data_IF_430800038334
#
_entry.id   IF_430800038334
#
_cell.length_a   1.000
_cell.length_b   1.000
_cell.length_c   1.000
_cell.angle_alpha   90.00
_cell.angle_beta   90.00
_cell.angle_gamma   90.00
#
_symmetry.space_group_name_H-M   'P 1'
#
loop_
_entity.id
_entity.type
_entity.pdbx_description
1 polymer ?
#
# COMPACT_ATOMS: atom_id res chain seq x y z
N UNK A 1 -16.53 -30.10 -4.42
CA UNK A 1 -16.06 -28.97 -5.38
C UNK A 1 -15.32 -29.93 -6.32
N UNK A 2 -15.52 -29.61 -7.48
CA UNK A 2 -15.22 -30.19 -8.71
C UNK A 2 -13.25 -30.15 -9.14
N UNK A 3 -13.13 -30.94 -9.62
CA UNK A 3 -11.92 -30.40 -10.39
C UNK A 3 -11.46 -29.27 -10.99
N UNK A 4 -12.42 -29.33 -11.89
CA UNK A 4 -12.73 -28.37 -13.26
C UNK A 4 -13.28 -26.75 -12.66
N UNK A 5 -13.68 -26.74 -11.61
CA UNK A 5 -14.23 -25.51 -10.63
C UNK A 5 -12.99 -25.11 -9.88
N UNK A 6 -12.01 -25.75 -9.36
CA UNK A 6 -10.61 -25.12 -8.95
C UNK A 6 -10.05 -24.53 -9.85
N UNK A 7 -9.96 -25.50 -10.78
CA UNK A 7 -8.66 -25.25 -12.34
C UNK A 7 -9.30 -24.27 -12.73
N UNK A 8 -10.45 -23.75 -12.75
CA UNK A 8 -11.45 -22.45 -13.18
C UNK A 8 -11.31 -20.95 -12.40
N UNK A 9 -11.20 -21.57 -11.32
CA UNK A 9 -10.53 -20.54 -10.20
C UNK A 9 -9.32 -19.98 -10.31
N UNK A 10 -8.58 -20.86 -10.23
CA UNK A 10 -6.84 -20.79 -10.80
C UNK A 10 -6.86 -19.75 -11.61
N UNK A 11 -7.23 -20.18 -12.99
CA UNK A 11 -7.38 -19.28 -13.74
C UNK A 11 -7.79 -17.87 -13.98
N UNK A 12 -8.71 -17.85 -13.22
CA UNK A 12 -9.57 -16.52 -12.88
C UNK A 12 -8.86 -15.38 -11.99
N UNK A 13 -8.27 -16.27 -10.81
CA UNK A 13 -7.15 -15.60 -10.24
C UNK A 13 -5.65 -15.01 -10.88
N UNK A 14 -5.18 -15.94 -11.62
CA UNK A 14 -3.83 -16.15 -12.43
C UNK A 14 -4.26 -14.92 -13.38
N UNK A 15 -5.13 -14.91 -14.31
CA UNK A 15 -5.81 -13.49 -15.04
C UNK A 15 -5.45 -12.36 -14.15
N UNK A 16 -6.35 -12.51 -12.79
CA UNK A 16 -6.13 -11.27 -11.97
C UNK A 16 -4.73 -10.81 -11.59
N UNK A 17 -3.76 -11.58 -11.45
CA UNK A 17 -2.23 -11.56 -11.26
C UNK A 17 -1.45 -11.23 -12.31
N UNK A 18 -1.93 -11.63 -13.49
CA UNK A 18 -1.31 -10.73 -14.81
C UNK A 18 -2.08 -9.05 -14.70
N UNK A 19 -3.13 -9.37 -14.50
CA UNK A 19 -3.70 -7.38 -15.10
C UNK A 19 -3.34 -6.86 -13.73
N UNK A 20 -2.51 -7.67 -12.65
CA UNK A 20 -2.14 -6.74 -11.83
C UNK A 20 -0.33 -6.07 -11.58
N UNK A 21 0.21 -7.14 -12.16
CA UNK A 21 1.19 -6.98 -13.05
C UNK A 21 1.13 -5.85 -13.87
N UNK A 22 0.23 -5.84 -15.15
CA UNK A 22 0.13 -4.76 -15.66
C UNK A 22 0.00 -3.64 -15.28
N UNK A 23 -0.70 -3.16 -14.12
CA UNK A 23 -0.93 -2.11 -13.83
C UNK A 23 -0.08 -1.74 -12.52
N UNK A 24 0.99 -2.60 -11.82
CA UNK A 24 2.03 -2.30 -11.60
C UNK A 24 3.04 -1.34 -12.60
N UNK A 25 3.15 -1.81 -13.57
CA UNK A 25 3.77 -1.59 -14.35
C UNK A 25 3.86 -0.18 -14.81
N UNK A 26 2.49 0.23 -15.35
CA UNK A 26 1.38 1.65 -15.64
C UNK A 26 1.67 2.69 -14.08
N UNK A 27 1.88 1.73 -13.05
CA UNK A 27 1.56 3.17 -11.86
C UNK A 27 3.34 3.05 -11.32
N UNK A 28 4.13 2.32 -11.86
CA UNK A 28 5.70 2.91 -12.11
C UNK A 28 6.19 3.81 -12.91
N UNK A 29 5.31 4.06 -14.12
CA UNK A 29 5.53 4.61 -15.09
C UNK A 29 5.13 5.95 -14.76
N UNK A 30 3.66 5.97 -14.16
CA UNK A 30 3.20 6.98 -13.81
C UNK A 30 4.14 7.78 -12.34
N UNK A 31 4.63 7.02 -11.53
CA UNK A 31 4.87 7.40 -10.19
C UNK A 31 6.09 8.07 -10.55
N UNK A 32 7.12 7.74 -11.38
CA UNK A 32 8.58 8.74 -12.60
C UNK A 32 8.10 9.64 -12.83
N UNK A 33 7.18 9.60 -13.63
CA UNK A 33 6.66 10.98 -14.43
C UNK A 33 6.32 12.28 -13.47
N UNK A 34 5.54 11.68 -12.20
CA UNK A 34 4.93 12.36 -10.94
C UNK A 34 6.42 12.56 -10.46
N UNK A 35 7.31 11.70 -9.97
CA UNK A 35 8.30 12.19 -8.92
C UNK A 35 8.92 13.46 -9.69
N UNK A 36 9.36 13.09 -11.05
CA UNK A 36 10.51 14.24 -11.65
C UNK A 36 9.73 15.21 -11.51
N UNK A 37 8.40 15.49 -12.24
CA UNK A 37 7.49 16.93 -11.80
C UNK A 37 7.85 17.25 -10.73
N UNK A 38 7.92 16.54 -9.71
CA UNK A 38 7.54 17.45 -8.45
C UNK A 38 8.91 18.01 -8.19
N UNK A 39 10.19 16.69 -8.30
CA UNK A 39 11.69 17.38 -7.81
C UNK A 39 11.39 18.68 -9.15
N UNK A 40 11.71 18.85 -9.58
CA UNK A 40 11.89 19.99 -11.05
C UNK A 40 11.13 20.96 -10.70
N UNK A 41 10.17 20.98 -9.98
CA UNK A 41 8.94 22.01 -9.14
C UNK A 41 9.67 22.59 -7.69
N UNK A 42 10.33 21.23 -6.69
CA UNK A 42 10.30 21.71 -6.12
C UNK A 42 12.16 22.26 -6.01
N UNK A 43 12.97 21.74 -6.79
CA UNK A 43 14.40 22.95 -7.22
C UNK A 43 13.82 23.98 -7.38
N UNK A 44 12.78 24.48 -8.39
CA UNK A 44 12.61 25.70 -8.78
C UNK A 44 11.90 26.88 -7.82
N UNK A 45 11.02 25.98 -6.64
CA UNK A 45 10.83 26.58 -5.18
C UNK A 45 11.75 26.68 -4.42
N UNK A 46 13.01 25.92 -4.34
CA UNK A 46 13.92 26.21 -3.61
C UNK A 46 15.00 27.58 -3.94
N UNK A 47 14.88 27.66 -5.29
CA UNK A 47 15.26 28.99 -6.35
C UNK A 47 14.52 30.21 -6.04
N UNK A 48 13.32 30.14 -5.76
CA UNK A 48 12.66 30.56 -5.22
C UNK A 48 12.76 31.59 -4.24
N UNK A 49 12.82 30.43 -3.30
CA UNK A 49 13.14 31.16 -1.86
C UNK A 49 14.39 31.67 -1.65
N UNK A 50 15.46 31.39 -2.14
CA UNK A 50 16.81 31.83 -2.34
C UNK A 50 17.29 33.09 -3.07
N UNK A 51 15.63 33.37 -3.62
CA UNK A 51 15.67 35.07 -4.24
C UNK A 51 14.46 35.58 -3.55
N UNK A 52 14.74 36.27 -2.41
CA UNK A 52 13.47 37.04 -2.09
C UNK A 52 13.11 38.27 -2.86
N UNK A 53 13.97 38.80 -3.39
CA UNK A 53 13.47 39.72 -4.57
C UNK A 53 12.70 39.90 -5.46
N UNK A 54 12.56 38.25 -5.59
CA UNK A 54 11.72 37.89 -6.64
C UNK A 54 10.00 37.55 -6.25
N UNK A 55 9.89 37.51 -5.01
CA UNK A 55 8.65 37.41 -4.29
C UNK A 55 7.91 38.82 -4.35
N UNK A 56 6.95 38.31 -4.61
CA UNK A 56 5.60 39.55 -4.72
C UNK A 56 5.44 40.08 -3.80
N UNK A 57 5.23 41.62 -3.22
CA UNK A 57 4.48 41.93 -2.27
C UNK A 57 3.61 41.27 -1.06
N UNK A 58 2.80 40.22 -1.94
CA UNK A 58 1.61 39.43 -0.84
C UNK A 58 2.33 38.52 -0.21
N UNK A 59 3.10 37.63 -1.21
CA UNK A 59 3.74 36.58 -0.47
C UNK A 59 4.83 37.02 0.51
N UNK A 60 5.63 38.47 0.42
CA UNK A 60 6.38 38.74 1.81
C UNK A 60 5.25 39.52 2.87
N UNK A 61 4.53 39.85 2.16
CA UNK A 61 2.92 40.53 3.68
C UNK A 61 2.76 38.76 4.24
N UNK A 62 2.56 37.84 3.43
CA UNK A 62 2.17 36.53 4.08
C UNK A 62 3.46 35.60 5.29
N UNK A 63 4.78 35.91 4.55
CA UNK A 63 6.04 35.74 4.92
C UNK A 63 6.04 36.06 6.72
N UNK A 64 6.00 37.65 6.00
CA UNK A 64 6.01 38.31 7.24
C UNK A 64 4.98 38.08 8.79
N UNK A 65 3.07 37.74 8.46
CA UNK A 65 2.84 37.35 9.18
C UNK A 65 2.51 36.01 9.70
N UNK A 66 3.42 35.09 8.92
CA UNK A 66 3.59 33.72 9.40
C UNK A 66 4.60 34.11 10.90
N UNK A 67 5.83 34.74 10.17
CA UNK A 67 7.08 34.60 11.14
C UNK A 67 6.80 35.76 12.38
N UNK A 68 6.27 36.48 12.58
CA UNK A 68 5.70 37.91 13.49
C UNK A 68 4.86 37.37 14.51
N UNK A 69 3.83 36.61 13.61
CA UNK A 69 2.28 36.18 14.64
C UNK A 69 2.32 34.96 15.34
N UNK A 70 1.13 34.91 16.26
CA UNK A 70 -0.06 33.98 16.96
C UNK A 70 0.07 32.91 16.11
N UNK A 71 -0.88 31.72 16.49
CA UNK A 71 -1.60 30.78 15.53
C UNK A 71 -2.41 31.42 14.80
N UNK A 72 -3.59 32.63 15.88
CA UNK A 72 -4.70 33.29 14.78
C UNK A 72 -4.03 34.16 13.40
N UNK A 73 -2.84 35.00 13.63
CA UNK A 73 -2.28 35.30 12.61
C UNK A 73 -1.64 34.48 11.21
N UNK A 74 -1.00 33.22 12.16
CA UNK A 74 -0.22 32.26 11.14
C UNK A 74 -1.71 31.68 10.50
N UNK A 75 -2.90 31.20 10.71
CA UNK A 75 -3.74 30.76 9.86
C UNK A 75 -4.38 31.66 8.76
N UNK A 76 -4.22 32.73 9.26
CA UNK A 76 -5.08 34.08 8.46
C UNK A 76 -3.87 34.07 7.44
N UNK A 77 -2.71 33.88 7.60
CA UNK A 77 -1.53 33.90 6.57
C UNK A 77 -1.89 33.05 5.58
N UNK A 78 -2.83 32.04 5.88
CA UNK A 78 -3.16 30.81 4.64
C UNK A 78 -4.47 31.26 3.44
N UNK A 79 -5.48 31.90 4.29
CA UNK A 79 -6.41 32.24 3.77
C UNK A 79 -6.37 33.12 2.43
N UNK A 80 -7.18 31.96 1.48
CA UNK A 80 -7.41 31.93 0.80
C UNK A 80 -6.50 31.66 -0.83
N UNK A 81 -5.29 31.46 0.22
CA UNK A 81 -3.86 30.60 -0.60
C UNK A 81 -4.00 29.79 -1.62
N UNK A 82 -5.14 29.20 -1.91
CA UNK A 82 -5.82 27.54 -2.71
C UNK A 82 -6.51 28.71 -3.99
N UNK A 83 -7.60 29.74 -3.54
CA UNK A 83 -8.53 30.65 -4.13
C UNK A 83 -8.34 30.56 -5.72
N UNK A 84 -7.21 31.37 -6.17
CA UNK A 84 -6.74 31.31 -7.44
C UNK A 84 -5.50 30.54 -7.68
N UNK A 85 -5.33 30.20 -9.08
CA UNK A 85 -4.30 29.06 -9.28
C UNK A 85 -3.30 29.17 -8.97
N UNK A 86 -2.56 28.32 -8.26
CA UNK A 86 -1.71 28.12 -7.22
C UNK A 86 -0.50 28.82 -7.85
N UNK A 87 0.22 30.07 -7.38
CA UNK A 87 1.40 30.44 -7.86
C UNK A 87 2.31 29.66 -7.40
N UNK A 88 3.93 29.60 -7.78
CA UNK A 88 5.01 28.78 -7.14
C UNK A 88 5.36 29.82 -5.79
N UNK A 89 4.59 30.88 -5.56
CA UNK A 89 5.01 31.45 -4.42
C UNK A 89 3.51 30.67 -3.09
N UNK A 90 2.48 30.64 -3.37
CA UNK A 90 1.44 29.99 -3.13
C UNK A 90 1.86 28.56 -2.67
N UNK A 91 2.58 27.33 -3.27
CA UNK A 91 2.61 26.19 -3.28
C UNK A 91 4.28 26.16 -1.92
N UNK A 92 5.45 27.16 -2.44
CA UNK A 92 6.15 27.22 -1.59
C UNK A 92 5.96 27.95 -0.26
N UNK A 93 4.68 28.88 0.17
CA UNK A 93 4.33 29.01 1.13
C UNK A 93 3.87 27.85 2.01
N UNK A 94 2.92 27.18 1.55
CA UNK A 94 1.96 25.98 2.17
C UNK A 94 3.18 25.15 2.50
N UNK A 95 4.14 24.79 1.80
CA UNK A 95 5.24 23.91 2.03
C UNK A 95 6.07 24.42 2.91
N UNK A 96 6.26 25.46 3.08
CA UNK A 96 7.34 26.24 4.12
C UNK A 96 6.28 26.40 5.77
N UNK A 97 4.91 26.84 5.25
CA UNK A 97 4.09 26.58 7.01
C UNK A 97 4.19 25.53 7.21
N UNK A 98 3.94 24.28 6.51
CA UNK A 98 3.83 22.64 6.86
C UNK A 98 4.88 22.28 7.59
N UNK A 99 6.14 23.37 6.93
CA UNK A 99 7.59 22.38 7.81
C UNK A 99 7.56 23.03 9.09
N UNK A 100 7.24 24.24 9.12
CA UNK A 100 8.10 25.53 10.11
C UNK A 100 7.11 25.82 11.09
N UNK A 101 5.92 25.87 11.19
CA UNK A 101 4.83 26.27 12.28
C UNK A 101 4.99 25.23 13.06
N UNK A 102 5.14 26.08 14.38
CA UNK A 102 4.95 25.13 15.67
C UNK A 102 3.59 24.98 16.50
N UNK A 103 2.74 25.35 16.01
CA UNK A 103 1.18 24.73 15.91
C UNK A 103 0.92 24.02 15.02
N UNK A 104 -0.05 22.78 15.76
CA UNK A 104 -0.73 21.77 14.71
C UNK A 104 -1.49 22.30 14.00
N UNK A 105 -2.21 23.18 14.44
CA UNK A 105 -3.37 23.46 13.33
C UNK A 105 -3.06 24.57 12.09
N UNK A 106 -2.10 25.14 12.11
CA UNK A 106 -1.72 26.03 11.17
C UNK A 106 -1.00 24.99 10.04
N UNK A 107 0.17 23.82 10.71
CA UNK A 107 0.70 22.75 9.98
C UNK A 107 -0.50 21.90 9.25
N UNK A 108 -1.54 21.79 9.89
CA UNK A 108 -2.32 20.87 9.07
C UNK A 108 -3.37 21.77 8.56
N UNK A 109 -3.59 23.00 8.56
CA UNK A 109 -4.74 23.88 7.46
C UNK A 109 -3.14 23.70 6.33
N UNK A 110 -2.11 23.93 6.14
CA UNK A 110 -1.04 24.18 4.99
C UNK A 110 -1.03 22.47 4.18
N UNK A 111 -1.00 21.79 4.78
CA UNK A 111 -1.17 20.32 4.58
C UNK A 111 -1.93 20.21 3.70
N UNK A 112 -3.61 20.30 3.92
CA UNK A 112 -4.80 20.22 3.58
C UNK A 112 -4.86 21.38 2.35
N UNK A 113 -4.33 22.56 2.62
CA UNK A 113 -3.93 23.40 1.26
C UNK A 113 -3.53 22.67 0.33
N UNK A 114 -2.20 22.43 0.43
CA UNK A 114 -1.72 21.59 -0.11
C UNK A 114 -2.03 20.70 -1.29
N UNK A 115 -2.86 19.60 -0.65
CA UNK A 115 -3.27 18.60 -0.70
C UNK A 115 -4.56 18.58 -2.07
N UNK A 116 -5.69 19.96 -1.69
CA UNK A 116 -6.94 20.78 -2.41
C UNK A 116 -6.38 21.29 -3.82
N UNK A 117 -4.57 21.53 -4.14
CA UNK A 117 -4.09 21.77 -5.26
C UNK A 117 -3.74 20.79 -5.54
N UNK A 118 -4.21 19.73 -5.51
CA UNK A 118 -3.56 18.16 -6.40
C UNK A 118 -2.32 18.26 -6.85
N UNK A 119 -2.03 17.85 -8.04
CA UNK A 119 -0.73 17.78 -8.42
C UNK A 119 -0.04 18.73 -8.64
N UNK A 120 -0.74 20.17 -8.43
CA UNK A 120 0.30 21.32 -8.10
C UNK A 120 0.67 21.61 -6.50
N UNK A 121 0.34 20.59 -6.10
CA UNK A 121 0.48 20.98 -4.13
C UNK A 121 1.55 19.68 -3.82
N UNK A 122 1.56 18.94 -4.46
CA UNK A 122 2.48 17.97 -4.11
C UNK A 122 3.89 18.37 -4.10
N UNK A 123 4.39 19.11 -4.62
CA UNK A 123 5.45 19.95 -4.15
C UNK A 123 5.55 20.26 -2.66
N UNK A 124 4.78 20.97 -1.82
CA UNK A 124 4.80 21.73 -0.65
C UNK A 124 4.46 20.54 -0.02
N UNK A 125 3.78 19.03 -0.09
CA UNK A 125 4.28 18.01 0.49
C UNK A 125 5.22 17.09 0.60
N UNK A 126 6.03 17.71 -0.51
CA UNK A 126 7.64 16.84 -0.58
C UNK A 126 8.77 17.83 0.36
N UNK A 127 8.05 19.29 0.68
CA UNK A 127 9.17 20.04 1.16
C UNK A 127 8.88 19.76 2.64
N UNK A 128 7.60 19.75 3.10
CA UNK A 128 7.31 19.13 4.53
C UNK A 128 7.57 17.76 4.99
N UNK A 129 7.60 16.85 4.19
CA UNK A 129 7.49 15.64 4.39
C UNK A 129 8.33 15.07 5.72
N UNK A 130 9.81 15.40 5.41
CA UNK A 130 10.74 14.75 6.21
C UNK A 130 10.66 15.69 7.67
N UNK A 131 10.26 17.26 7.46
CA UNK A 131 10.14 17.55 9.01
C UNK A 131 8.51 17.19 10.00
N UNK A 132 8.01 16.47 9.38
CA UNK A 132 6.42 16.42 9.77
C UNK A 132 6.56 14.66 11.37
N UNK A 133 6.07 15.09 12.12
CA UNK A 133 5.74 13.85 13.00
C UNK A 133 4.77 13.16 12.86
N UNK A 134 5.03 11.90 13.35
CA UNK A 134 4.50 11.15 12.86
C UNK A 134 2.71 10.94 12.88
N UNK A 135 2.10 12.23 14.01
CA UNK A 135 0.91 12.71 13.69
C UNK A 135 0.41 13.56 12.73
N UNK A 136 1.09 13.76 12.12
CA UNK A 136 0.67 15.00 11.30
C UNK A 136 0.82 14.50 9.68
N UNK A 137 1.57 13.31 9.57
CA UNK A 137 1.88 11.90 8.69
C UNK A 137 0.78 11.20 8.74
N UNK A 138 0.13 10.92 9.80
CA UNK A 138 -1.35 10.09 9.66
C UNK A 138 -2.15 11.59 9.09
N UNK A 139 -2.19 12.55 10.01
CA UNK A 139 -3.61 13.60 9.24
C UNK A 139 -3.38 13.83 7.30
N UNK A 140 -1.61 13.36 7.30
CA UNK A 140 -2.04 13.92 5.61
C UNK A 140 -2.58 12.65 4.75
N UNK A 141 -2.29 10.92 5.36
CA UNK A 141 -2.80 9.96 5.11
C UNK A 141 -3.98 10.22 5.12
N UNK A 142 -4.91 10.93 5.74
CA UNK A 142 -6.21 11.59 5.60
C UNK A 142 -6.88 12.19 4.86
N UNK A 143 -6.06 13.39 4.46
CA UNK A 143 -6.30 14.10 3.61
C UNK A 143 -6.05 13.62 2.17
N UNK A 144 -4.80 12.99 1.53
CA UNK A 144 -4.75 12.09 0.54
C UNK A 144 -5.80 11.33 0.19
N UNK A 145 -6.80 10.62 0.99
CA UNK A 145 -7.69 10.15 0.41
C UNK A 145 -8.64 10.63 -0.61
N UNK A 146 -8.88 11.85 -0.30
CA UNK A 146 -9.70 13.22 -1.38
C UNK A 146 -9.25 13.05 -3.11
N UNK A 147 -7.71 12.28 -2.82
CA UNK A 147 -7.26 12.47 -4.21
C UNK A 147 -7.60 11.17 -5.23
N UNK A 148 -7.57 11.38 -6.39
CA UNK A 148 -7.91 9.86 -7.36
C UNK A 148 -6.55 8.88 -7.06
N UNK A 149 -7.19 8.05 -6.92
CA UNK A 149 -6.43 6.47 -6.54
C UNK A 149 -4.96 6.60 -7.40
N UNK A 150 -4.84 7.08 -8.25
CA UNK A 150 -3.68 6.87 -8.97
C UNK A 150 -2.71 8.14 -8.07
N UNK A 151 -3.11 9.05 -8.05
CA UNK A 151 -2.15 9.92 -6.86
C UNK A 151 -2.50 9.40 -5.94
N UNK A 152 -3.40 8.82 -4.70
CA UNK A 152 -3.29 8.01 -3.67
C UNK A 152 -2.37 7.04 -3.51
N UNK A 153 -2.11 6.06 -4.00
CA UNK A 153 -1.15 4.98 -4.16
C UNK A 153 0.07 5.14 -4.31
N UNK A 154 0.96 6.21 -5.65
CA UNK A 154 1.88 6.84 -5.27
C UNK A 154 2.16 7.97 -4.18
N UNK A 155 1.16 8.62 -3.72
CA UNK A 155 1.76 9.30 -2.41
C UNK A 155 1.46 8.45 -1.34
N UNK A 156 1.10 7.13 -1.16
CA UNK A 156 0.95 6.24 -0.73
C UNK A 156 2.34 5.59 -0.45
N UNK A 157 2.82 5.16 -0.92
CA UNK A 157 4.32 4.66 -1.71
C UNK A 157 5.50 5.28 -1.04
N UNK A 158 5.44 6.65 -1.72
CA UNK A 158 6.27 7.34 -1.04
C UNK A 158 6.04 7.70 0.41
N UNK A 159 5.02 8.17 1.12
CA UNK A 159 4.92 7.61 2.24
C UNK A 159 6.04 6.90 3.32
N UNK A 160 5.90 5.58 2.50
CA UNK A 160 5.96 4.41 3.10
C UNK A 160 7.94 4.44 3.24
N UNK A 161 8.31 4.92 2.94
CA UNK A 161 10.01 4.96 2.25
C UNK A 161 10.54 5.17 3.75
N UNK A 162 10.05 6.35 4.49
CA UNK A 162 10.65 7.06 6.29
C UNK A 162 9.00 6.46 7.23
N UNK A 163 8.69 6.07 6.83
CA UNK A 163 7.05 5.53 8.15
C UNK A 163 8.07 4.64 8.91
N UNK A 164 7.11 5.13 10.20
CA UNK A 164 6.95 4.50 11.11
C UNK A 164 5.92 3.44 11.31
N UNK A 165 6.43 2.28 11.84
CA UNK A 165 5.85 0.97 12.57
C UNK A 165 3.80 1.33 12.16
N UNK A 166 3.79 2.23 13.42
CA UNK A 166 2.08 2.27 13.13
C UNK A 166 1.66 3.38 11.83
N UNK A 167 1.84 3.98 11.37
CA UNK A 167 2.01 4.53 9.95
C UNK A 167 2.40 3.64 8.91
N UNK A 168 2.72 2.40 8.35
CA UNK A 168 2.70 1.29 8.02
C UNK A 168 1.84 0.59 7.80
N UNK A 169 1.58 0.01 9.52
CA UNK A 169 0.27 -0.77 9.50
C UNK A 169 -0.98 -0.09 8.73
N UNK A 170 -0.96 1.51 9.25
CA UNK A 170 -2.31 2.11 8.85
C UNK A 170 -2.60 2.15 6.80
N UNK A 171 -1.30 2.24 6.56
CA UNK A 171 -1.09 2.50 4.68
C UNK A 171 -1.41 0.99 4.49
N UNK A 172 -1.46 -0.27 4.57
CA UNK A 172 -1.83 -1.63 4.90
C UNK A 172 -3.20 -1.41 5.16
N UNK A 173 -3.86 -1.51 5.89
CA UNK A 173 -5.00 -1.07 6.62
C UNK A 173 -6.20 -0.02 5.89
N UNK A 174 -5.44 0.81 4.53
CA UNK A 174 -6.00 1.64 3.86
C UNK A 174 -7.13 1.38 2.75
N UNK A 175 -8.33 1.28 2.52
CA UNK A 175 -9.30 0.69 1.81
C UNK A 175 -9.21 1.68 0.30
N UNK A 176 -8.95 0.45 -0.40
CA UNK A 176 -9.10 1.49 -1.93
C UNK A 176 -10.16 0.20 -2.80
N UNK A 177 -10.64 1.17 -3.20
CA UNK A 177 -12.05 0.67 -4.01
C UNK A 177 -11.47 -0.27 -5.44
N UNK A 178 -10.16 -0.37 -5.93
CA UNK A 178 -9.37 -0.95 -7.04
C UNK A 178 -8.40 -1.64 -6.61
N UNK A 179 -8.09 -2.36 -7.63
CA UNK A 179 -7.37 -3.44 -7.96
C UNK A 179 -5.76 -3.03 -7.90
N UNK A 180 -5.61 -0.91 -7.63
CA UNK A 180 -4.42 -0.32 -6.70
C UNK A 180 -4.17 -0.78 -5.59
N UNK A 181 -4.82 -1.43 -4.50
CA UNK A 181 -4.74 -2.01 -3.13
C UNK A 181 -3.04 -2.81 -3.31
N UNK A 182 -3.71 -3.99 -4.63
CA UNK A 182 -2.75 -4.66 -4.42
C UNK A 182 -1.41 -4.44 -4.49
N UNK A 183 -1.26 -3.63 -5.85
CA UNK A 183 0.03 -3.21 -5.71
C UNK A 183 0.39 -2.00 -4.89
N UNK A 184 -0.01 -1.39 -4.37
CA UNK A 184 0.81 -0.75 -2.72
C UNK A 184 1.17 -2.09 -1.84
N UNK A 185 0.48 -2.84 -1.45
CA UNK A 185 0.93 -3.76 -0.72
C UNK A 185 1.73 -4.84 -0.88
N UNK A 186 1.86 -4.80 -2.22
CA UNK A 186 2.58 -5.70 -2.42
C UNK A 186 4.54 -5.01 -2.16
N UNK A 187 4.12 -3.33 -2.68
CA UNK A 187 5.31 -2.86 -2.47
C UNK A 187 5.83 -2.52 -1.27
N UNK A 188 4.84 -2.50 -0.60
CA UNK A 188 4.56 -2.34 0.83
C UNK A 188 5.48 -3.94 1.75
N UNK A 189 5.10 -5.24 0.98
CA UNK A 189 5.72 -6.12 1.79
C UNK A 189 7.31 -6.50 1.45
N UNK A 190 7.17 -5.81 -0.09
CA UNK A 190 9.20 -5.75 -0.72
C UNK A 190 9.86 -4.40 0.19
N UNK A 191 9.13 -3.52 0.50
CA UNK A 191 10.23 -2.57 1.73
C UNK A 191 10.14 -3.04 2.95
N UNK A 192 9.35 -3.65 3.81
CA UNK A 192 8.84 -3.61 5.02
C UNK A 192 8.81 -5.08 5.25
N UNK A 193 8.92 -6.17 4.54
CA UNK A 193 9.58 -7.93 4.99
C UNK A 193 8.51 -8.24 5.84
N UNK A 194 9.13 -9.22 6.79
CA UNK A 194 7.95 -9.71 8.04
C UNK A 194 7.35 -8.73 8.48
N UNK A 195 7.23 -7.60 8.71
CA UNK A 195 6.32 -6.75 9.63
C UNK A 195 5.07 -6.82 8.72
N UNK A 196 5.43 -6.05 7.52
CA UNK A 196 4.02 -5.90 6.04
C UNK A 196 3.32 -7.14 6.30
N UNK A 197 3.88 -8.02 6.21
CA UNK A 197 3.75 -9.61 5.50
C UNK A 197 2.81 -10.00 6.51
N UNK A 198 2.74 -10.18 7.95
CA UNK A 198 2.04 -10.34 9.12
C UNK A 198 0.76 -9.83 8.73
N UNK A 199 1.11 -8.19 8.75
CA UNK A 199 -0.42 -7.49 8.84
C UNK A 199 -0.91 -7.43 7.86
N UNK A 200 -0.35 -7.67 6.14
CA UNK A 200 -1.34 -8.28 4.77
C UNK A 200 -1.65 -9.62 4.85
N UNK A 201 -1.14 -10.53 5.87
CA UNK A 201 -1.72 -11.64 5.90
C UNK A 201 -3.35 -11.55 6.65
N UNK A 202 -3.36 -10.93 8.06
CA UNK A 202 -4.09 -10.58 8.54
C UNK A 202 -5.42 -9.98 7.88
N UNK A 203 -5.03 -8.96 7.06
CA UNK A 203 -5.65 -8.06 6.01
C UNK A 203 -6.48 -9.25 5.06
N UNK A 204 -5.54 -9.77 4.46
CA UNK A 204 -6.21 -10.55 3.65
C UNK A 204 -7.30 -12.11 4.35
N UNK A 205 -6.77 -12.18 5.66
CA UNK A 205 -7.84 -12.97 6.48
C UNK A 205 -9.16 -12.47 6.68
N UNK A 206 -9.30 -11.27 7.16
CA UNK A 206 -10.47 -10.25 7.09
C UNK A 206 -11.29 -9.98 5.99
N UNK A 207 -10.78 -9.51 4.80
CA UNK A 207 -11.55 -9.31 3.59
C UNK A 207 -12.19 -10.48 2.27
N UNK A 208 -13.31 -9.86 2.96
CA UNK A 208 -14.10 -11.76 2.22
C UNK A 208 -14.53 -11.19 0.57
N UNK A 209 -14.50 -12.25 -0.11
CA UNK A 209 -14.97 -12.41 -1.47
C UNK A 209 -13.73 -12.87 -2.11
N UNK A 210 -13.99 -12.15 -3.35
CA UNK A 210 -12.73 -12.47 -4.35
C UNK A 210 -11.39 -11.73 -3.91
N UNK A 211 -10.93 -10.33 -3.34
CA UNK A 211 -9.96 -9.50 -3.08
C UNK A 211 -9.11 -10.45 -1.65
N UNK A 212 -9.61 -10.63 -0.65
CA UNK A 212 -8.81 -11.28 0.16
C UNK A 212 -8.69 -12.91 -0.12
N UNK A 213 -9.46 -13.89 -1.22
CA UNK A 213 -8.96 -14.17 -1.74
C UNK A 213 -7.59 -13.96 -2.68
N UNK A 214 -7.88 -13.38 -3.18
CA UNK A 214 -6.91 -13.12 -4.33
C UNK A 214 -5.55 -12.89 -3.88
N UNK A 215 -5.41 -12.06 -2.45
CA UNK A 215 -3.95 -11.90 -1.53
C UNK A 215 -3.43 -13.14 -0.92
N UNK A 216 -4.38 -14.02 -0.06
CA UNK A 216 -4.16 -15.42 -0.23
C UNK A 216 -3.34 -16.17 -1.19
N UNK A 217 -4.13 -16.17 -2.21
CA UNK A 217 -3.53 -16.39 -3.40
C UNK A 217 -1.99 -16.33 -4.21
N UNK A 218 -1.85 -14.75 -3.93
CA UNK A 218 -0.67 -14.36 -4.19
C UNK A 218 0.37 -14.36 -3.33
N UNK A 219 0.02 -14.56 -1.97
CA UNK A 219 1.11 -14.78 -1.05
C UNK A 219 1.19 -16.26 -1.30
N UNK A 220 0.75 -17.48 -1.29
CA UNK A 220 0.79 -18.46 -1.96
C UNK A 220 1.44 -18.70 -2.84
N UNK A 221 1.60 -17.64 -3.77
CA UNK A 221 2.38 -18.21 -5.11
C UNK A 221 3.63 -17.62 -4.94
N UNK A 222 4.08 -16.73 -3.79
CA UNK A 222 5.61 -15.81 -3.23
C UNK A 222 6.54 -17.27 -3.02
N UNK A 223 5.94 -18.41 -2.86
CA UNK A 223 7.42 -19.16 -2.40
C UNK A 223 8.10 -19.39 -1.14
N UNK A 224 7.95 -18.39 -0.49
CA UNK A 224 8.36 -18.14 0.72
C UNK A 224 7.81 -19.16 2.09
N UNK A 225 8.21 -19.85 2.43
CA UNK A 225 7.21 -21.16 3.22
C UNK A 225 6.79 -20.87 4.10
N UNK A 226 7.86 -20.19 5.38
CA UNK A 226 6.85 -19.19 6.57
C UNK A 226 5.28 -18.47 6.12
N UNK A 227 5.87 -17.97 4.75
CA UNK A 227 3.99 -17.16 4.44
C UNK A 227 3.26 -17.97 3.68
N UNK A 228 3.60 -18.79 2.82
CA UNK A 228 2.99 -19.95 1.98
C UNK A 228 1.61 -20.54 3.12
N UNK A 229 2.24 -21.23 4.28
CA UNK A 229 2.20 -21.40 5.64
C UNK A 229 0.98 -21.11 5.93
N UNK A 230 1.26 -19.76 6.18
CA UNK A 230 0.07 -18.88 7.14
C UNK A 230 -0.90 -18.68 5.79
N UNK A 231 -0.93 -18.67 4.77
CA UNK A 231 -1.94 -18.52 3.60
C UNK A 231 -2.88 -19.68 3.24
N UNK A 232 -2.16 -20.40 3.54
CA UNK A 232 -2.87 -21.70 3.47
C UNK A 232 -3.72 -22.03 4.54
N UNK A 233 -3.13 -21.86 6.14
CA UNK A 233 -4.05 -22.03 7.34
C UNK A 233 -5.36 -21.08 7.17
N UNK A 234 -4.76 -19.93 6.82
CA UNK A 234 -6.03 -18.67 6.72
C UNK A 234 -7.08 -19.44 5.27
N UNK A 235 -6.41 -19.44 4.41
CA UNK A 235 -7.16 -20.33 3.72
C UNK A 235 -8.41 -21.61 3.87
N UNK A 236 -8.12 -22.04 4.90
CA UNK A 236 -8.17 -23.54 5.67
C UNK A 236 -9.33 -22.98 6.59
N UNK A 237 -9.25 -22.32 7.15
CA UNK A 237 -10.46 -21.10 7.75
C UNK A 237 -11.80 -20.64 7.07
N UNK A 238 -11.05 -20.45 6.06
CA UNK A 238 -12.32 -19.46 4.96
C UNK A 238 -13.20 -20.78 4.52
N UNK A 239 -12.36 -22.00 4.14
CA UNK A 239 -13.25 -23.37 3.58
C UNK A 239 -13.16 -23.53 2.21
N UNK A 240 -13.91 -24.57 1.88
CA UNK A 240 -13.54 -24.89 0.61
C UNK A 240 -13.78 -24.30 -0.96
N UNK A 241 -14.18 -22.86 -0.63
CA UNK A 241 -13.98 -21.79 -1.76
C UNK A 241 -12.57 -21.34 -2.09
N UNK A 242 -11.89 -22.34 -1.05
CA UNK A 242 -10.04 -21.44 -1.56
C UNK A 242 -9.55 -22.46 -1.97
N UNK A 243 -10.06 -23.47 -2.13
CA UNK A 243 -9.12 -24.72 -3.02
C UNK A 243 -8.20 -23.89 -4.23
N UNK A 244 -8.30 -22.93 -4.93
CA UNK A 244 -7.54 -22.35 -5.28
C UNK A 244 -5.71 -22.03 -4.60
N UNK A 245 -5.94 -21.19 -3.62
CA UNK A 245 -4.75 -21.13 -2.24
C UNK A 245 -4.27 -22.48 -2.40
N UNK A 246 -4.81 -23.42 -2.26
CA UNK A 246 -3.94 -24.63 -1.88
C UNK A 246 -3.08 -25.55 -3.47
N UNK A 247 -3.76 -24.85 -4.54
CA UNK A 247 -3.21 -25.47 -5.61
C UNK A 247 -1.92 -24.35 -5.76
N UNK A 248 -2.14 -23.36 -5.45
CA UNK A 248 -0.79 -22.25 -5.54
C UNK A 248 0.10 -23.05 -5.09
N UNK A 249 -0.40 -23.23 -3.40
CA UNK A 249 0.66 -23.71 -2.57
C UNK A 249 1.62 -25.02 -2.40
N UNK A 250 0.68 -26.21 -3.34
CA UNK A 250 1.46 -26.89 -3.73
C UNK A 250 2.91 -27.14 -4.88
N UNK A 251 2.87 -25.81 -5.24
CA UNK A 251 4.72 -25.96 -5.56
C UNK A 251 5.82 -25.36 -4.58
N UNK A 252 5.08 -25.22 -3.50
CA UNK A 252 6.21 -24.82 -2.33
C UNK A 252 6.47 -26.30 -1.95
N UNK A 253 7.73 -26.46 -1.61
CA UNK A 253 8.98 -27.72 -1.56
C UNK A 253 9.40 -27.39 -0.32
N UNK A 254 8.32 -27.59 1.19
CA UNK A 254 8.58 -27.70 2.53
C UNK A 254 7.31 -28.59 2.96
N UNK A 255 7.99 -29.49 3.61
CA UNK A 255 7.00 -30.60 4.51
C UNK A 255 6.00 -30.18 5.05
N UNK A 256 6.26 -28.48 6.00
CA UNK A 256 5.25 -28.28 6.61
C UNK A 256 4.14 -27.58 5.90
N UNK A 257 4.38 -27.03 5.05
CA UNK A 257 3.50 -26.38 4.02
C UNK A 257 2.77 -27.98 3.09
N UNK A 258 3.56 -29.06 2.77
CA UNK A 258 2.98 -30.10 2.05
C UNK A 258 2.08 -30.58 3.05
N UNK A 259 1.97 -30.80 4.39
CA UNK A 259 1.76 -31.12 5.61
C UNK A 259 0.00 -30.62 5.93
N UNK A 260 0.17 -29.44 5.68
CA UNK A 260 -0.94 -28.30 5.77
C UNK A 260 -1.96 -28.58 4.39
N UNK A 261 -1.16 -28.64 3.47
CA UNK A 261 -1.82 -28.61 2.19
C UNK A 261 -2.81 -30.02 2.56
N UNK A 262 -2.15 -31.26 2.46
CA UNK A 262 -2.87 -32.37 2.99
C UNK A 262 -4.39 -32.65 4.22
N UNK A 263 -4.08 -31.25 5.51
CA UNK A 263 -4.59 -31.40 6.10
C UNK A 263 -5.79 -30.62 5.85
N UNK A 264 -5.79 -29.43 5.06
CA UNK A 264 -6.96 -28.74 4.11
C UNK A 264 -7.90 -29.42 3.32
N UNK A 265 -7.30 -30.10 2.51
CA UNK A 265 -7.68 -30.87 1.63
C UNK A 265 -8.72 -31.86 1.85
N UNK A 266 -8.16 -32.46 2.99
CA UNK A 266 -9.31 -33.75 3.91
C UNK A 266 -10.04 -33.05 4.52
N UNK A 267 -10.14 -31.96 5.41
CA UNK A 267 -10.99 -31.15 5.55
C UNK A 267 -12.03 -30.85 4.59
N UNK A 268 -11.87 -30.33 3.79
CA UNK A 268 -13.12 -29.64 2.64
C UNK A 268 -13.66 -31.06 1.65
N UNK A 269 -12.78 -31.76 1.55
CA UNK A 269 -12.64 -33.34 0.96
C UNK A 269 -13.84 -32.93 -0.57
N UNK A 270 -14.49 -34.17 -1.40
CA UNK A 270 -14.78 -33.86 -2.80
C UNK A 270 -13.57 -34.01 -3.84
N UNK A 271 -13.62 -34.08 -4.95
CA UNK A 271 -12.99 -34.13 -6.52
C UNK A 271 -11.90 -33.92 -6.25
N UNK A 272 -11.39 -32.63 -5.87
CA UNK A 272 -10.48 -31.45 -5.93
C UNK A 272 -9.61 -32.07 -4.75
N UNK A 273 -9.93 -32.44 -3.70
CA UNK A 273 -9.17 -32.83 -2.31
C UNK A 273 -8.35 -33.87 -2.77
N UNK A 274 -9.51 -35.24 -3.23
CA UNK A 274 -8.76 -36.14 -2.98
C UNK A 274 -7.90 -36.51 -3.87
N UNK A 275 -8.10 -35.40 -5.22
CA UNK A 275 -6.49 -35.72 -6.09
C UNK A 275 -5.08 -34.73 -5.43
N UNK A 276 -5.68 -33.79 -4.99
CA UNK A 276 -4.40 -33.05 -4.31
C UNK A 276 -3.88 -34.04 -3.15
N UNK A 277 -4.63 -34.64 -2.11
CA UNK A 277 -3.98 -36.20 -1.54
C UNK A 277 -3.11 -36.90 -2.28
N UNK A 278 -3.96 -37.52 -3.47
CA UNK A 278 -3.30 -38.80 -4.45
C UNK A 278 -2.05 -38.06 -4.88
N UNK A 279 -1.78 -36.61 -4.97
CA UNK A 279 -0.76 -36.06 -5.54
C UNK A 279 0.65 -35.95 -5.05
N UNK A 280 -0.01 -35.42 -3.34
CA UNK A 280 0.75 -35.51 -2.23
C UNK A 280 1.89 -37.10 -1.99
N UNK A 281 0.69 -37.97 -2.33
CA UNK A 281 1.12 -38.69 -1.40
C UNK A 281 2.13 -40.16 -2.83
N UNK A 282 2.07 -39.41 -3.71
CA UNK A 282 2.80 -40.10 -5.01
C UNK A 282 3.96 -38.91 -5.13
N UNK A 283 4.23 -37.77 -4.85
CA UNK A 283 5.30 -37.10 -4.29
C UNK A 283 6.61 -38.00 -4.67
N UNK A 284 7.48 -37.04 -5.44
CA UNK A 284 9.09 -37.61 -5.96
C UNK A 284 9.95 -37.56 -4.63
N UNK A 285 9.25 -36.49 -4.59
CA UNK A 285 9.82 -36.21 -2.78
C UNK A 285 9.73 -36.57 -1.78
N UNK A 286 10.80 -37.38 -0.99
CA UNK A 286 10.42 -38.57 0.17
C UNK A 286 9.94 -37.60 1.44
N UNK A 287 10.85 -36.32 1.53
CA UNK A 287 10.57 -36.12 2.79
C UNK A 287 8.88 -35.17 2.66
N UNK A 288 8.14 -34.73 1.76
CA UNK A 288 6.94 -34.48 1.19
C UNK A 288 5.95 -35.30 1.36
N UNK A 289 6.55 -36.97 0.73
CA UNK A 289 5.47 -37.53 0.96
C UNK A 289 5.40 -38.03 2.14
N UNK A 290 6.23 -37.99 2.92
CA UNK A 290 6.15 -38.49 4.42
C UNK A 290 5.19 -37.72 5.28
N UNK A 291 5.36 -36.38 4.80
CA UNK A 291 4.53 -35.12 5.48
C UNK A 291 3.33 -35.51 4.98
N UNK A 292 2.76 -35.31 3.85
CA UNK A 292 1.65 -35.82 3.65
C UNK A 292 0.70 -37.09 4.15
N UNK A 293 1.86 -38.37 4.14
CA UNK A 293 1.37 -39.61 4.99
C UNK A 293 1.17 -39.58 6.52
N UNK A 294 2.05 -38.79 6.91
CA UNK A 294 1.58 -38.59 8.56
C UNK A 294 0.12 -37.71 8.59
N UNK A 295 -0.27 -36.66 7.64
CA UNK A 295 -1.38 -36.52 8.47
C UNK A 295 -2.94 -37.36 8.09
N UNK A 296 -2.02 -38.18 6.72
CA UNK A 296 -3.54 -39.25 6.75
C UNK A 296 -3.87 -40.15 7.65
N UNK A 297 -2.38 -40.24 8.95
CA UNK A 297 -2.79 -41.39 9.73
C UNK A 297 -3.15 -40.39 10.73
N UNK A 298 -3.28 -39.27 11.39
CA UNK A 298 -4.18 -38.38 12.29
C UNK A 298 -5.48 -38.48 12.01
#
# INVERSE_FOLDING_TARGET
MSVEGVEAKVRELDRKLESLADMEESIKEYAEKLRASVDAKVARLKDLRDAPEKLSAEALRRGAMFLGGDEAAQLKSLDGIVNHQPSDEAVLFCGHVAQRSEYESVRREALRAACSLGKTGYPAIAIAYQDLNTTDRFFLLEQIRSLSNEDRAVLMASMAKDASEPLVAKLIEEPFDDDRRFVLLGKLADDFGDQAMTKILETARETQGLQGLAMLYAIAKSGEPKYVLLALKAARERGPSSYAVIVAAGKCDDPAVRAELVRAAKAWGGEAGERIIDKALADSNESLRQAAAAVMGE
#
